data_IF_026311209422
#
_entry.id   IF_026311209422
#
_cell.length_a   1.000
_cell.length_b   1.000
_cell.length_c   1.000
_cell.angle_alpha   90.00
_cell.angle_beta   90.00
_cell.angle_gamma   90.00
#
_symmetry.space_group_name_H-M   'P 1'
#
loop_
_entity.id
_entity.type
_entity.pdbx_description
1 polymer ?
#
# COMPACT_ATOMS: atom_id res chain seq x y z
N UNK A 1 -7.51 -26.39 -12.28
CA UNK A 1 -8.65 -25.22 -12.88
C UNK A 1 -9.56 -25.35 -12.20
N UNK A 2 -9.45 -24.81 -10.84
CA UNK A 2 -10.85 -24.32 -10.32
C UNK A 2 -10.55 -23.36 -8.89
N UNK A 3 -9.64 -22.50 -9.09
CA UNK A 3 -9.37 -21.37 -8.22
C UNK A 3 -9.59 -20.11 -8.26
N UNK A 4 -10.54 -20.12 -9.38
CA UNK A 4 -10.95 -18.63 -9.85
C UNK A 4 -12.37 -18.42 -8.66
N UNK A 5 -12.70 -18.43 -7.64
CA UNK A 5 -13.84 -18.39 -7.16
C UNK A 5 -14.42 -17.32 -7.58
N UNK A 6 -15.59 -17.37 -8.10
CA UNK A 6 -16.71 -16.33 -8.95
C UNK A 6 -17.13 -14.88 -8.23
N UNK A 7 -16.61 -14.33 -8.90
CA UNK A 7 -16.75 -12.90 -8.26
C UNK A 7 -18.42 -12.46 -7.17
N UNK A 8 -17.99 -12.66 -6.09
CA UNK A 8 -18.82 -12.12 -5.19
C UNK A 8 -19.98 -11.03 -5.54
N UNK A 9 -21.23 -10.50 -5.51
CA UNK A 9 -21.77 -9.44 -5.50
C UNK A 9 -21.10 -8.63 -4.56
N UNK A 10 -20.68 -8.84 -3.68
CA UNK A 10 -19.64 -7.95 -2.75
C UNK A 10 -18.54 -7.01 -3.42
N UNK A 11 -18.16 -8.24 -4.06
CA UNK A 11 -16.73 -7.88 -5.09
C UNK A 11 -16.89 -6.92 -6.58
N UNK A 12 -18.43 -7.22 -6.90
CA UNK A 12 -18.64 -6.73 -8.25
C UNK A 12 -19.38 -5.35 -7.69
N UNK A 13 -19.89 -5.16 -6.67
CA UNK A 13 -20.04 -3.71 -6.28
C UNK A 13 -18.72 -2.90 -5.50
N UNK A 14 -17.64 -3.79 -5.22
CA UNK A 14 -16.56 -3.35 -4.81
C UNK A 14 -15.95 -2.10 -6.02
N UNK A 15 -16.13 -3.36 -7.10
CA UNK A 15 -15.13 -2.61 -8.25
C UNK A 15 -16.01 -1.78 -8.94
N UNK A 16 -17.18 -1.19 -8.60
CA UNK A 16 -18.46 -1.40 -9.59
C UNK A 16 -17.60 0.40 -9.96
N UNK A 17 -17.69 0.90 -11.65
CA UNK A 17 -17.37 2.22 -11.41
C UNK A 17 -18.57 2.72 -12.04
N UNK A 18 -18.84 4.32 -11.79
CA UNK A 18 -19.82 4.65 -11.93
C UNK A 18 -20.07 5.57 -13.37
N UNK A 19 -21.00 4.84 -14.35
CA UNK A 19 -20.53 5.68 -15.70
C UNK A 19 -21.41 7.35 -16.02
N UNK A 20 -21.60 7.61 -17.13
CA UNK A 20 -22.29 9.05 -17.37
C UNK A 20 -21.61 10.08 -17.25
N UNK A 21 -22.30 11.01 -16.77
CA UNK A 21 -21.74 12.28 -16.96
C UNK A 21 -21.86 13.22 -15.41
N UNK A 22 -22.25 12.71 -14.91
CA UNK A 22 -22.32 13.15 -13.39
C UNK A 22 -21.28 13.09 -12.52
N UNK A 23 -21.14 13.72 -11.27
CA UNK A 23 -20.15 13.98 -10.78
C UNK A 23 -19.68 12.78 -9.89
N UNK A 24 -20.14 11.48 -10.05
CA UNK A 24 -19.50 10.56 -9.67
C UNK A 24 -18.83 9.61 -10.80
N UNK A 25 -18.65 9.96 -12.09
CA UNK A 25 -18.36 9.42 -13.16
C UNK A 25 -16.87 9.10 -12.99
N UNK A 26 -16.39 8.11 -13.86
CA UNK A 26 -15.30 7.62 -13.43
C UNK A 26 -14.38 7.13 -11.92
N UNK A 27 -15.34 7.22 -11.01
CA UNK A 27 -15.27 6.80 -9.66
C UNK A 27 -15.09 5.45 -9.57
N UNK A 28 -14.75 4.53 -8.98
CA UNK A 28 -14.72 3.10 -8.22
C UNK A 28 -15.34 3.23 -7.05
N UNK A 29 -16.48 2.69 -6.35
CA UNK A 29 -17.30 2.45 -5.43
C UNK A 29 -16.43 1.81 -4.39
N UNK A 30 -15.26 1.28 -4.46
CA UNK A 30 -14.61 0.98 -3.49
C UNK A 30 -13.74 1.83 -2.92
N UNK A 31 -13.10 2.88 -4.04
CA UNK A 31 -12.48 4.31 -3.44
C UNK A 31 -13.57 5.30 -2.67
N UNK A 32 -14.62 5.00 -2.98
CA UNK A 32 -16.07 6.12 -2.32
C UNK A 32 -16.04 5.67 -1.10
N UNK A 33 -16.27 4.25 -0.86
CA UNK A 33 -15.97 3.19 0.63
C UNK A 33 -14.79 4.17 1.12
N UNK A 34 -13.80 3.95 0.99
CA UNK A 34 -12.37 3.78 1.26
C UNK A 34 -12.74 5.71 2.10
N UNK A 35 -12.90 6.28 1.13
CA UNK A 35 -12.81 8.04 1.16
C UNK A 35 -14.45 8.10 2.37
N UNK A 36 -15.18 7.89 2.57
CA UNK A 36 -15.76 8.13 3.43
C UNK A 36 -15.43 7.44 4.76
N UNK A 37 -14.67 6.21 4.57
CA UNK A 37 -14.18 5.99 6.12
C UNK A 37 -12.93 6.72 6.37
N UNK A 38 -11.98 7.28 5.96
CA UNK A 38 -11.40 8.13 6.20
C UNK A 38 -11.80 9.52 6.50
N UNK A 39 -12.73 10.16 6.25
CA UNK A 39 -13.52 10.98 6.50
C UNK A 39 -14.12 11.16 7.84
N UNK A 40 -14.40 9.40 8.12
CA UNK A 40 -15.31 8.89 9.48
C UNK A 40 -14.23 9.24 10.23
N UNK A 41 -12.91 9.38 10.06
CA UNK A 41 -11.70 9.21 10.89
C UNK A 41 -11.40 7.79 11.74
N UNK A 42 -11.84 6.87 10.59
CA UNK A 42 -11.78 5.27 10.91
C UNK A 42 -10.12 4.94 10.70
N UNK A 43 -9.76 4.19 11.81
CA UNK A 43 -8.16 3.79 11.52
C UNK A 43 -8.10 2.84 10.19
N UNK A 44 -7.11 3.42 9.71
CA UNK A 44 -7.09 2.70 7.84
C UNK A 44 -6.64 1.26 8.55
N UNK A 45 -6.69 0.81 9.16
CA UNK A 45 -6.43 -0.75 9.58
C UNK A 45 -7.61 -1.51 9.64
N UNK A 46 -8.80 -0.83 10.27
CA UNK A 46 -9.55 -1.17 10.60
C UNK A 46 -10.94 -1.50 9.66
N UNK A 47 -10.44 0.18 8.81
CA UNK A 47 -11.10 0.39 6.85
C UNK A 47 -11.30 -0.45 6.57
N UNK A 48 -9.32 -0.98 6.59
CA UNK A 48 -9.08 -2.43 5.63
C UNK A 48 -10.28 -3.51 5.80
N UNK A 49 -9.69 -4.17 7.49
CA UNK A 49 -10.56 -5.16 7.78
C UNK A 49 -11.98 -5.22 7.92
N UNK A 50 -12.65 -4.06 7.53
CA UNK A 50 -14.37 -3.84 7.47
C UNK A 50 -14.52 -4.58 5.82
N UNK A 51 -13.75 -3.96 4.80
CA UNK A 51 -13.89 -3.92 3.35
C UNK A 51 -13.44 -5.36 3.21
N UNK A 52 -12.16 -6.03 4.22
CA UNK A 52 -11.81 -7.60 3.76
C UNK A 52 -13.45 -8.46 4.41
N UNK A 53 -13.35 -8.06 5.73
CA UNK A 53 -14.98 -9.15 5.95
C UNK A 53 -16.01 -8.47 4.85
N UNK A 54 -16.38 -7.44 4.53
CA UNK A 54 -17.59 -7.70 3.24
C UNK A 54 -17.18 -8.30 2.11
N UNK A 55 -15.84 -8.53 1.39
CA UNK A 55 -15.00 -9.20 0.51
C UNK A 55 -15.27 -10.64 1.00
N UNK A 56 -15.28 -11.50 2.55
CA UNK A 56 -15.12 -12.71 2.75
C UNK A 56 -13.40 -12.96 2.08
N UNK A 57 -12.57 -11.90 2.96
CA UNK A 57 -11.31 -12.43 1.82
C UNK A 57 -10.10 -12.91 3.18
N UNK A 58 -9.96 -13.97 3.11
CA UNK A 58 -8.93 -15.23 4.49
C UNK A 58 -8.03 -14.42 4.57
N UNK A 59 -7.20 -13.44 3.34
CA UNK A 59 -5.67 -12.66 3.88
C UNK A 59 -6.04 -11.58 4.44
N UNK A 60 -5.08 -11.04 4.80
CA UNK A 60 -4.80 -9.79 5.56
C UNK A 60 -3.66 -9.13 5.09
N UNK A 61 -4.41 -7.74 4.98
CA UNK A 61 -4.07 -6.85 4.47
C UNK A 61 -3.43 -5.75 5.39
N UNK A 62 -1.99 -5.55 5.78
CA UNK A 62 -2.04 -4.55 6.46
C UNK A 62 -0.38 -3.26 6.53
N UNK A 63 -1.64 -2.17 6.36
CA UNK A 63 -0.46 -0.50 6.26
C UNK A 63 0.72 -0.88 6.89
N UNK A 64 2.11 -0.66 6.18
CA UNK A 64 3.09 -0.21 6.64
C UNK A 64 2.73 0.89 7.61
N UNK A 65 1.99 2.10 7.13
CA UNK A 65 1.68 3.05 8.27
C UNK A 65 0.51 3.28 8.36
N UNK A 66 0.10 4.02 9.32
CA UNK A 66 -1.12 4.99 8.98
C UNK A 66 -1.10 6.32 8.78
N UNK A 67 -0.22 6.94 8.94
CA UNK A 67 0.25 8.32 8.81
C UNK A 67 0.24 8.23 6.94
N UNK A 68 -0.55 9.28 6.01
CA UNK A 68 -0.04 9.29 4.80
C UNK A 68 1.41 9.59 4.85
N UNK A 69 1.84 9.65 3.88
CA UNK A 69 3.65 9.42 3.40
C UNK A 69 4.05 9.54 1.87
N UNK A 70 4.78 10.91 1.29
CA UNK A 70 4.86 10.83 -0.23
C UNK A 70 6.40 9.88 -0.09
N UNK A 71 6.73 10.37 -1.21
CA UNK A 71 7.85 9.30 -1.84
C UNK A 71 8.80 10.50 -2.40
N UNK A 72 9.81 10.55 -2.27
CA UNK A 72 11.11 11.85 -2.74
C UNK A 72 12.41 11.20 -3.13
N UNK A 73 13.01 11.02 -3.82
CA UNK A 73 14.12 10.73 -4.55
C UNK A 73 14.82 11.70 -4.73
N UNK A 74 16.20 12.15 -4.67
CA UNK A 74 17.25 12.55 -5.48
C UNK A 74 18.07 12.08 -6.35
N UNK A 75 17.66 12.47 -8.03
CA UNK A 75 18.24 12.10 -8.77
C UNK A 75 19.61 12.24 -9.17
N UNK A 76 20.22 11.42 -10.61
CA UNK A 76 21.81 12.02 -10.99
C UNK A 76 22.04 12.69 -10.94
N UNK A 77 21.48 14.29 -10.66
CA UNK A 77 21.59 15.80 -11.25
C UNK A 77 21.04 16.62 -9.92
N UNK A 78 21.37 15.93 -8.89
CA UNK A 78 20.80 16.41 -7.55
C UNK A 78 19.43 17.01 -7.39
N UNK A 79 18.79 17.04 -8.41
CA UNK A 79 17.34 17.47 -8.56
C UNK A 79 16.53 16.66 -7.79
N UNK A 80 15.60 17.13 -6.42
CA UNK A 80 14.22 16.76 -6.03
C UNK A 80 13.15 16.54 -7.09
N UNK A 81 13.12 14.68 -6.84
CA UNK A 81 11.28 14.33 -7.76
C UNK A 81 10.38 13.58 -6.48
N UNK A 82 9.73 13.88 -7.10
CA UNK A 82 8.02 13.83 -6.37
C UNK A 82 7.44 13.07 -6.63
N UNK A 83 6.88 11.93 -5.89
CA UNK A 83 5.91 10.71 -6.07
C UNK A 83 6.39 9.60 -7.35
N UNK A 84 5.46 8.87 -6.64
CA UNK A 84 5.77 7.31 -7.72
C UNK A 84 5.43 7.56 -9.06
N UNK A 85 5.13 8.29 -9.93
CA UNK A 85 5.27 8.26 -11.70
C UNK A 85 6.29 9.04 -11.54
N UNK A 86 6.81 9.88 -11.24
CA UNK A 86 7.81 10.87 -11.61
C UNK A 86 8.84 10.00 -11.46
N UNK A 87 9.34 9.15 -10.18
CA UNK A 87 10.61 8.50 -10.00
C UNK A 87 10.75 6.90 -10.49
N UNK A 88 9.62 6.41 -11.47
CA UNK A 88 9.79 5.31 -12.28
C UNK A 88 10.18 5.74 -13.48
N UNK A 89 9.73 7.13 -14.00
CA UNK A 89 10.01 7.12 -15.18
C UNK A 89 11.75 7.86 -15.32
N UNK A 90 12.34 7.84 -14.14
CA UNK A 90 13.86 8.34 -14.02
C UNK A 90 14.85 7.44 -15.12
N UNK A 91 15.52 7.71 -15.78
CA UNK A 91 16.35 7.35 -17.01
C UNK A 91 17.59 6.41 -15.66
N UNK A 92 18.04 7.13 -14.64
CA UNK A 92 19.12 6.67 -14.18
C UNK A 92 18.39 6.37 -13.29
N UNK A 93 19.35 5.35 -11.89
CA UNK A 93 18.77 4.95 -10.34
C UNK A 93 19.23 6.32 -9.75
N UNK A 94 17.95 6.98 -8.87
CA UNK A 94 18.16 7.80 -8.27
C UNK A 94 19.23 7.92 -7.20
N UNK A 95 20.35 9.17 -6.86
CA UNK A 95 21.09 8.78 -5.54
C UNK A 95 20.56 8.48 -3.97
N UNK A 96 19.53 8.89 -4.22
CA UNK A 96 18.44 8.65 -2.70
C UNK A 96 17.17 8.75 -2.90
N UNK A 97 16.78 7.96 -1.82
CA UNK A 97 15.31 7.70 -1.96
C UNK A 97 14.87 7.93 -0.70
N UNK A 98 13.68 8.36 -0.11
CA UNK A 98 12.91 8.68 1.00
C UNK A 98 12.07 8.51 1.03
N UNK A 99 10.96 8.83 1.84
CA UNK A 99 9.71 9.19 2.33
C UNK A 99 9.43 10.32 3.19
N UNK A 100 8.38 11.35 2.81
CA UNK A 100 8.64 12.33 3.78
C UNK A 100 6.53 12.60 3.72
N UNK A 101 6.64 12.65 5.23
CA UNK A 101 7.26 12.90 6.54
C UNK A 101 7.79 11.38 6.37
N UNK A 102 8.72 11.35 7.48
CA UNK A 102 9.34 10.03 8.05
C UNK A 102 8.07 9.50 9.16
N UNK A 103 7.39 8.46 8.71
CA UNK A 103 6.41 7.57 9.75
C UNK A 103 6.85 6.40 10.37
N UNK A 104 6.13 6.13 11.96
CA UNK A 104 6.04 5.28 12.21
C UNK A 104 5.73 3.76 11.45
N UNK A 105 6.40 2.76 11.61
CA UNK A 105 5.55 1.45 10.77
C UNK A 105 4.32 0.98 12.15
N UNK A 106 3.45 0.49 11.47
CA UNK A 106 2.32 -0.17 12.20
C UNK A 106 2.58 -0.95 13.43
N UNK A 107 2.14 -1.37 14.30
CA UNK A 107 2.45 -2.44 15.25
C UNK A 107 1.94 -3.89 14.68
N UNK A 108 0.85 -3.71 13.90
CA UNK A 108 0.83 -5.10 13.35
C UNK A 108 1.47 -5.52 12.62
N UNK A 109 1.56 -4.48 11.34
CA UNK A 109 3.16 -5.06 10.31
C UNK A 109 4.47 -5.25 10.97
N UNK A 110 4.84 -4.71 12.09
CA UNK A 110 6.37 -5.37 12.35
C UNK A 110 6.18 -6.59 13.57
N UNK A 111 5.10 -6.62 14.26
CA UNK A 111 4.10 -8.11 14.46
C UNK A 111 4.25 -9.18 13.65
N UNK A 112 3.69 -8.77 12.27
CA UNK A 112 3.15 -9.93 11.27
C UNK A 112 4.41 -10.54 10.47
N UNK A 113 5.69 -9.65 10.48
CA UNK A 113 6.80 -9.79 9.76
C UNK A 113 7.68 -10.41 11.16
N UNK A 114 7.47 -10.44 12.09
CA UNK A 114 8.54 -11.21 13.13
C UNK A 114 7.63 -12.39 13.67
N UNK A 115 6.31 -12.52 12.88
CA UNK A 115 5.97 -14.04 13.14
C UNK A 115 5.76 -14.82 11.92
N UNK A 116 6.31 -14.19 10.75
CA UNK A 116 6.19 -15.13 9.51
C UNK A 116 7.38 -15.98 9.48
N UNK A 117 6.69 -17.75 9.10
CA UNK A 117 8.01 -18.54 8.55
C UNK A 117 8.50 -17.96 7.35
N UNK A 118 7.91 -17.30 6.43
CA UNK A 118 8.29 -16.86 4.85
C UNK A 118 8.24 -15.86 4.46
N UNK A 119 9.01 -15.24 4.46
CA UNK A 119 8.69 -13.77 3.73
C UNK A 119 9.07 -13.42 2.09
N UNK A 120 7.76 -13.48 1.21
CA UNK A 120 8.19 -12.85 0.11
C UNK A 120 7.93 -11.24 -0.07
N UNK A 121 8.97 -11.19 -0.98
CA UNK A 121 8.92 -9.11 -1.37
C UNK A 121 8.88 -9.19 -2.56
N UNK A 122 7.84 -8.44 -3.03
CA UNK A 122 6.69 -8.42 -4.04
C UNK A 122 5.52 -8.79 -4.54
N UNK A 123 5.07 -8.40 -5.74
CA UNK A 123 5.78 -8.35 -6.69
C UNK A 123 5.14 -6.58 -6.57
N UNK A 124 6.19 -5.69 -7.71
CA UNK A 124 5.88 -4.35 -7.64
C UNK A 124 7.19 -3.81 -8.21
N UNK A 125 7.47 -2.19 -8.40
CA UNK A 125 8.26 -1.87 -8.62
C UNK A 125 9.40 -1.45 -7.69
N UNK A 126 10.35 -1.28 -8.11
CA UNK A 126 11.74 -1.26 -7.44
C UNK A 126 11.60 -0.27 -6.12
N UNK A 127 11.73 0.80 -6.68
CA UNK A 127 11.63 2.27 -5.91
C UNK A 127 10.18 2.63 -5.42
N UNK A 128 9.47 2.11 -6.31
CA UNK A 128 8.36 3.05 -5.79
C UNK A 128 7.10 1.97 -5.08
N UNK A 129 7.56 0.81 -4.80
CA UNK A 129 6.64 -0.43 -4.52
C UNK A 129 7.43 -0.88 -3.42
N UNK A 130 8.45 -1.18 -3.48
CA UNK A 130 9.31 -2.21 -2.27
C UNK A 130 10.50 -1.33 -1.45
N UNK A 131 11.34 -0.78 -2.28
CA UNK A 131 11.75 0.71 -1.32
C UNK A 131 11.07 1.11 -0.29
N UNK A 132 9.81 1.59 -0.44
CA UNK A 132 9.13 2.46 1.19
C UNK A 132 8.89 1.87 2.33
N UNK A 133 8.50 0.42 1.36
CA UNK A 133 8.30 -0.33 2.82
C UNK A 133 9.73 -0.29 3.62
N UNK A 134 10.43 -0.70 2.84
CA UNK A 134 12.17 -0.49 3.48
C UNK A 134 12.77 0.46 3.92
N UNK A 135 12.16 1.46 3.40
CA UNK A 135 12.69 3.20 4.13
C UNK A 135 12.04 3.28 5.76
N UNK A 136 11.16 2.57 6.06
CA UNK A 136 10.49 2.60 7.86
C UNK A 136 10.97 1.76 7.78
N UNK A 137 11.81 2.46 9.48
CA UNK A 137 13.05 1.64 9.91
C UNK A 137 12.82 1.12 10.64
N UNK A 138 11.51 0.87 11.08
CA UNK A 138 11.10 -0.53 12.32
C UNK A 138 10.38 -1.93 11.47
N UNK A 139 10.58 -1.75 10.09
CA UNK A 139 9.95 -2.58 9.45
C UNK A 139 11.23 -3.18 8.73
N UNK A 140 11.98 -2.58 8.31
CA UNK A 140 13.25 -2.79 7.82
C UNK A 140 14.24 -3.35 8.65
N UNK A 141 14.36 -3.25 10.42
CA UNK A 141 14.62 -3.75 11.50
C UNK A 141 14.15 -5.00 11.85
N UNK A 142 12.66 -5.33 11.37
CA UNK A 142 11.89 -6.81 11.62
C UNK A 142 11.94 -7.48 10.40
N UNK A 143 12.30 -7.40 9.01
CA UNK A 143 13.16 -7.71 8.22
C UNK A 143 14.43 -8.85 8.15
N UNK A 144 15.18 -7.74 8.95
CA UNK A 144 17.10 -8.34 9.66
C UNK A 144 16.96 -9.61 10.21
N UNK A 145 15.64 -9.43 11.32
CA UNK A 145 16.04 -10.44 12.27
C UNK A 145 15.14 -11.97 11.23
N UNK A 146 14.34 -11.69 10.69
CA UNK A 146 13.87 -12.81 9.79
C UNK A 146 14.37 -13.62 9.07
N UNK A 147 15.00 -12.77 8.69
CA UNK A 147 16.17 -13.03 6.95
C UNK A 147 17.79 -13.39 7.43
N UNK A 148 17.88 -13.69 8.78
CA UNK A 148 19.09 -14.25 9.11
C UNK A 148 18.92 -16.17 9.16
N UNK A 149 19.06 -16.46 8.13
CA UNK A 149 19.44 -17.61 7.69
C UNK A 149 20.56 -17.83 6.87
#
# INVERSE_FOLDING_TARGET
NQLIAEPSVASAMFEYRFGGNGELSGHNLGNLMLKALDHLSVRPLEAINLIRNLLKVDAFLIPMSEQPVDLMAIDADDHEVYGEVNIDQLLLPPKELMTYPSVPATREAVEAIGEADLILIGPGSFYTSLMPILLVKELAQALRKVMVI
#
